data_IF_483271608035
#
_entry.id   IF_483271608035
#
_cell.length_a   1.000
_cell.length_b   1.000
_cell.length_c   1.000
_cell.angle_alpha   90.00
_cell.angle_beta   90.00
_cell.angle_gamma   90.00
#
_symmetry.space_group_name_H-M   'P 1'
#
loop_
_entity.id
_entity.type
_entity.pdbx_description
1 polymer ?
#
# COMPACT_ATOMS: atom_id res chain seq x y z
N UNK A 1 6.04 12.97 12.43
CA UNK A 1 7.15 12.39 11.83
C UNK A 1 6.92 10.55 11.98
N UNK A 2 7.13 10.10 10.43
CA UNK A 2 6.21 8.99 10.14
C UNK A 2 7.37 7.59 10.48
N UNK A 3 8.44 7.90 11.42
CA UNK A 3 9.40 7.05 11.89
C UNK A 3 8.78 6.38 13.39
N UNK A 4 9.60 5.08 13.65
CA UNK A 4 8.65 4.36 14.72
C UNK A 4 9.35 5.25 16.32
N UNK A 5 10.98 6.21 15.71
CA UNK A 5 11.31 6.93 16.81
C UNK A 5 10.78 8.52 17.12
N UNK A 6 10.19 8.98 15.77
CA UNK A 6 9.96 9.92 15.82
C UNK A 6 8.66 10.16 16.20
N UNK A 7 7.44 8.91 15.96
CA UNK A 7 6.03 8.64 16.84
C UNK A 7 6.85 8.51 18.38
N UNK A 8 7.41 7.99 19.11
CA UNK A 8 7.60 7.85 20.30
C UNK A 8 8.08 9.05 21.09
N UNK A 9 8.98 10.10 20.11
CA UNK A 9 9.29 11.00 20.70
C UNK A 9 8.09 12.73 20.79
N UNK A 10 7.30 11.98 20.00
CA UNK A 10 5.90 12.39 19.51
C UNK A 10 5.24 12.50 20.65
N UNK A 11 5.01 11.09 21.23
CA UNK A 11 3.89 10.67 22.19
C UNK A 11 4.37 11.08 23.78
N UNK A 12 5.95 11.36 23.69
CA UNK A 12 6.45 11.66 24.71
C UNK A 12 6.49 13.81 24.88
N UNK A 13 6.22 14.13 24.00
CA UNK A 13 5.87 15.59 24.19
C UNK A 13 4.28 15.72 24.06
N UNK A 14 3.37 15.12 23.88
CA UNK A 14 2.03 15.41 23.93
C UNK A 14 1.26 15.53 25.38
N UNK A 15 0.82 16.92 25.35
CA UNK A 15 0.67 17.40 26.62
C UNK A 15 -1.21 16.88 26.34
N UNK A 16 -1.77 15.93 27.27
CA UNK A 16 -2.82 15.72 27.35
C UNK A 16 -4.13 16.18 27.56
N UNK A 17 -4.44 17.45 27.12
CA UNK A 17 -5.97 18.35 27.51
C UNK A 17 -6.67 17.70 26.85
N UNK A 18 -7.80 17.48 28.06
CA UNK A 18 -8.92 16.69 27.60
C UNK A 18 -9.43 16.87 26.12
N UNK A 19 -9.25 15.36 25.20
CA UNK A 19 -9.57 15.17 24.12
C UNK A 19 -8.64 15.63 23.07
N UNK A 20 -7.80 16.92 22.91
CA UNK A 20 -6.97 17.03 21.60
C UNK A 20 -5.47 17.41 22.07
N UNK A 21 -5.24 16.15 21.34
CA UNK A 21 -3.66 16.05 21.72
C UNK A 21 -3.09 17.28 20.65
N UNK A 22 -2.03 18.15 21.43
CA UNK A 22 -1.63 19.20 20.68
C UNK A 22 -0.05 19.24 21.21
N UNK A 23 0.53 19.63 19.68
CA UNK A 23 2.33 19.97 20.14
C UNK A 23 2.70 21.05 19.30
N UNK A 24 3.03 22.64 20.69
CA UNK A 24 3.42 23.77 19.87
C UNK A 24 4.58 23.70 19.11
N UNK A 25 4.96 24.86 18.07
CA UNK A 25 6.15 25.33 17.40
C UNK A 25 7.01 25.02 18.49
N UNK A 26 7.35 25.50 20.00
CA UNK A 26 7.96 24.85 20.37
C UNK A 26 9.04 23.68 21.08
N UNK A 27 7.38 23.24 21.24
CA UNK A 27 7.86 21.55 21.29
C UNK A 27 8.33 20.43 20.50
N UNK A 28 8.03 21.05 19.28
CA UNK A 28 8.36 20.51 18.01
C UNK A 28 9.82 20.92 17.12
N UNK A 29 10.81 22.07 17.91
CA UNK A 29 11.76 22.36 17.93
C UNK A 29 12.85 21.48 18.81
N UNK A 30 12.00 21.27 19.86
CA UNK A 30 13.03 20.52 20.99
C UNK A 30 13.33 19.22 20.69
N UNK A 31 12.33 18.53 19.32
CA UNK A 31 12.52 17.70 18.84
C UNK A 31 13.92 17.25 18.68
N UNK A 32 14.85 16.39 19.28
CA UNK A 32 15.97 16.21 18.63
C UNK A 32 16.00 15.29 17.46
N UNK A 33 16.30 15.42 16.82
CA UNK A 33 16.56 14.16 15.01
C UNK A 33 17.87 14.60 14.76
N UNK A 34 18.49 12.78 14.68
CA UNK A 34 19.82 13.04 14.15
C UNK A 34 19.74 12.82 12.48
N UNK A 35 20.14 13.97 12.11
CA UNK A 35 20.31 14.53 10.48
C UNK A 35 21.45 14.09 9.99
N UNK A 36 21.68 12.87 9.11
CA UNK A 36 22.55 12.05 8.65
C UNK A 36 22.83 13.71 7.09
N UNK A 37 24.40 12.96 7.11
CA UNK A 37 24.83 14.30 5.50
C UNK A 37 23.70 14.22 4.79
N UNK A 38 23.55 15.43 3.70
CA UNK A 38 23.21 15.33 2.83
C UNK A 38 23.23 14.30 1.65
N UNK A 39 24.10 13.75 1.14
CA UNK A 39 24.55 12.92 0.07
C UNK A 39 23.56 11.26 0.84
N UNK A 40 23.78 11.30 2.29
CA UNK A 40 22.82 9.67 2.90
C UNK A 40 21.60 9.74 3.03
N UNK A 41 21.38 11.24 3.50
CA UNK A 41 19.69 12.01 3.04
C UNK A 41 19.34 10.97 1.66
N UNK A 42 19.91 11.67 0.48
CA UNK A 42 19.09 10.99 -0.48
C UNK A 42 19.29 9.61 -1.12
N UNK A 43 20.42 9.14 -0.63
CA UNK A 43 20.35 7.53 -0.63
C UNK A 43 19.44 6.87 0.04
N UNK A 44 18.93 7.27 1.22
CA UNK A 44 18.04 6.95 2.49
C UNK A 44 16.48 7.01 0.94
N UNK A 45 16.20 8.58 0.73
CA UNK A 45 15.23 8.35 -0.42
C UNK A 45 15.34 7.41 -1.40
N UNK A 46 16.15 7.72 -2.05
CA UNK A 46 15.96 6.47 -3.16
C UNK A 46 15.91 5.55 -3.14
N UNK A 47 16.61 4.53 -2.02
CA UNK A 47 16.56 3.42 -1.10
C UNK A 47 14.75 3.52 -1.59
N UNK A 48 14.01 4.04 -0.07
CA UNK A 48 12.81 4.41 0.04
C UNK A 48 11.58 4.11 -1.19
N UNK A 49 12.24 5.52 -2.25
CA UNK A 49 11.08 4.94 -3.49
C UNK A 49 11.29 3.64 -3.86
N UNK A 50 12.48 2.89 -4.46
CA UNK A 50 12.71 2.32 -4.69
C UNK A 50 11.79 0.91 -4.15
N UNK A 51 12.25 0.88 -2.63
CA UNK A 51 11.30 0.00 -2.22
C UNK A 51 9.49 0.02 -2.05
N UNK A 52 9.51 1.41 -1.93
CA UNK A 52 7.75 1.34 -2.06
C UNK A 52 6.95 1.12 -3.57
N UNK A 53 7.93 1.73 -4.81
CA UNK A 53 7.77 1.32 -6.17
C UNK A 53 7.50 -0.38 -6.35
N UNK A 54 8.21 -1.39 -5.41
CA UNK A 54 8.20 -3.02 -5.47
C UNK A 54 6.74 -3.06 -4.93
N UNK A 55 6.74 -2.49 -3.79
CA UNK A 55 5.35 -2.58 -3.03
C UNK A 55 3.94 -2.51 -3.81
N UNK A 56 3.94 -1.28 -4.77
CA UNK A 56 2.92 -0.70 -5.55
C UNK A 56 2.38 -1.55 -6.54
N UNK A 57 3.86 -2.24 -6.85
CA UNK A 57 4.04 -3.15 -8.27
C UNK A 57 3.14 -4.44 -7.80
N UNK A 58 3.56 -4.98 -6.55
CA UNK A 58 2.95 -6.07 -6.05
C UNK A 58 1.76 -5.98 -5.61
N UNK A 59 0.84 -4.83 -4.91
CA UNK A 59 -0.36 -4.57 -5.19
C UNK A 59 -0.90 -4.43 -6.08
N UNK A 60 -0.88 -3.86 -7.12
CA UNK A 60 -1.30 -3.68 -8.52
C UNK A 60 -1.18 -5.12 -9.68
N UNK A 61 -0.55 -6.23 -9.34
CA UNK A 61 0.07 -7.61 -9.95
C UNK A 61 -1.59 -8.29 -8.99
N UNK A 62 -1.59 -7.95 -7.80
CA UNK A 62 -2.57 -8.72 -6.79
C UNK A 62 -3.97 -8.68 -6.79
N UNK A 63 -3.61 -7.19 -6.92
CA UNK A 63 -5.27 -6.40 -7.36
C UNK A 63 -5.98 -7.25 -8.91
N UNK A 64 -4.95 -7.23 -10.09
CA UNK A 64 -5.23 -7.68 -11.34
C UNK A 64 -5.60 -8.90 -11.22
N UNK A 65 -4.90 -9.73 -10.50
CA UNK A 65 -5.21 -11.70 -10.28
C UNK A 65 -6.70 -11.78 -9.86
N UNK A 66 -6.95 -10.90 -8.62
CA UNK A 66 -8.12 -10.95 -7.47
C UNK A 66 -9.60 -11.24 -8.67
N UNK A 67 -9.42 -9.82 -9.06
CA UNK A 67 -10.09 -9.06 -10.38
C UNK A 67 -10.58 -9.97 -11.43
N UNK A 68 -9.17 -10.79 -11.61
CA UNK A 68 -9.34 -11.75 -12.92
C UNK A 68 -9.94 -13.46 -12.09
N UNK A 69 -9.87 -14.00 -10.67
CA UNK A 69 -10.52 -15.28 -10.09
C UNK A 69 -11.65 -14.65 -9.90
N UNK A 70 -12.37 -13.72 -9.16
CA UNK A 70 -13.69 -13.29 -9.11
C UNK A 70 -14.59 -13.20 -10.80
N UNK A 71 -14.08 -13.11 -11.45
CA UNK A 71 -14.96 -12.41 -13.48
C UNK A 71 -14.63 -13.74 -14.01
N UNK A 72 -13.23 -14.78 -13.68
CA UNK A 72 -13.58 -15.94 -14.50
C UNK A 72 -14.13 -16.65 -14.72
N UNK A 73 -14.94 -17.07 -13.25
CA UNK A 73 -16.34 -17.75 -13.44
C UNK A 73 -17.40 -17.55 -14.22
N UNK A 74 -17.91 -16.02 -13.89
CA UNK A 74 -18.93 -15.64 -14.47
C UNK A 74 -18.53 -15.41 -15.81
N UNK A 75 -17.58 -15.06 -16.86
CA UNK A 75 -17.18 -14.92 -18.32
C UNK A 75 -17.43 -16.59 -18.78
N UNK A 76 -16.89 -17.69 -17.91
CA UNK A 76 -16.75 -19.01 -18.54
C UNK A 76 -18.54 -19.47 -18.25
N UNK A 77 -19.34 -19.16 -17.06
CA UNK A 77 -20.72 -19.67 -17.57
C UNK A 77 -21.23 -18.67 -18.55
N UNK A 78 -21.45 -17.55 -18.39
CA UNK A 78 -21.31 -17.01 -19.48
C UNK A 78 -21.36 -17.37 -20.78
N UNK A 79 -19.87 -18.27 -21.57
CA UNK A 79 -19.83 -18.93 -22.82
C UNK A 79 -20.06 -20.28 -22.65
N UNK A 80 -20.60 -20.72 -21.46
CA UNK A 80 -21.17 -21.85 -21.28
C UNK A 80 -22.48 -21.84 -21.49
N UNK A 81 -23.35 -21.09 -21.55
CA UNK A 81 -25.03 -20.96 -21.92
C UNK A 81 -25.11 -20.23 -23.07
N UNK A 82 -24.26 -19.82 -23.99
CA UNK A 82 -24.38 -19.61 -25.07
C UNK A 82 -23.82 -20.64 -26.29
N UNK A 83 -23.40 -21.53 -25.23
CA UNK A 83 -23.42 -22.62 -26.59
C UNK A 83 -21.97 -22.79 -26.88
N UNK A 84 -21.13 -21.54 -26.40
CA UNK A 84 -19.63 -21.52 -27.06
C UNK A 84 -18.71 -22.68 -26.28
N UNK A 85 -18.67 -23.04 -25.48
CA UNK A 85 -18.16 -24.41 -24.58
C UNK A 85 -18.35 -25.44 -24.95
N UNK A 86 -19.12 -26.00 -25.94
CA UNK A 86 -19.80 -27.18 -25.99
C UNK A 86 -19.49 -27.29 -27.77
N UNK A 87 -19.19 -28.50 -28.68
CA UNK A 87 -18.90 -28.67 -29.87
C UNK A 87 -20.45 -29.34 -29.86
N UNK A 88 -21.64 -29.06 -30.42
CA UNK A 88 -22.89 -29.20 -30.72
C UNK A 88 -22.74 -30.24 -32.01
N UNK A 89 -21.45 -30.21 -32.84
CA UNK A 89 -21.48 -30.78 -34.02
C UNK A 89 -20.79 -32.51 -33.62
N UNK A 90 -20.11 -32.80 -32.67
CA UNK A 90 -19.57 -33.69 -32.01
C UNK A 90 -20.40 -35.00 -31.21
N UNK A 91 -22.01 -34.50 -31.26
CA UNK A 91 -22.87 -35.49 -30.27
C UNK A 91 -23.70 -35.70 -31.21
N UNK A 92 -23.93 -35.68 -32.48
CA UNK A 92 -24.94 -35.83 -33.59
C UNK A 92 -23.75 -37.13 -33.95
N UNK A 93 -23.58 -37.43 -34.16
CA UNK A 93 -23.01 -38.92 -35.13
C UNK A 93 -23.04 -40.08 -34.51
#
# INVERSE_FOLDING_TARGET
>A
MNSHLGEAQRQSKLKQAVSQANINATELREMKMEVPSIEKQKEIVERLKYMRSKVDKIRKEFNQKSNLIENLPKSVLAEAFKGNLIDFKSVNH
#
